data_IF_593768421779
#
_entry.id   IF_593768421779
#
_cell.length_a   1.000
_cell.length_b   1.000
_cell.length_c   1.000
_cell.angle_alpha   90.00
_cell.angle_beta   90.00
_cell.angle_gamma   90.00
#
_symmetry.space_group_name_H-M   'P 1'
#
loop_
_entity.id
_entity.type
_entity.pdbx_description
1 polymer ?
#
# COMPACT_ATOMS: atom_id res chain seq x y z
N UNK A 1 -3.00 -0.05 -5.70
CA UNK A 1 -2.35 1.32 -5.42
C UNK A 1 -2.94 1.83 -4.33
N UNK A 2 -2.69 2.05 -2.59
CA UNK A 2 -3.62 2.70 -1.98
C UNK A 2 -2.76 3.45 -0.83
N UNK A 3 -3.50 4.36 -0.17
CA UNK A 3 -3.23 4.95 1.48
C UNK A 3 -4.25 5.12 1.54
N UNK A 4 -4.13 5.60 2.66
CA UNK A 4 -5.19 6.22 3.97
C UNK A 4 -5.41 7.93 3.84
N UNK A 5 -6.54 8.08 4.01
CA UNK A 5 -6.96 9.77 4.32
C UNK A 5 -6.89 10.34 4.93
N UNK A 6 -7.48 9.55 5.91
CA UNK A 6 -8.16 9.66 7.35
C UNK A 6 -6.63 10.02 8.34
N UNK A 7 -6.70 10.65 9.68
CA UNK A 7 -5.65 10.37 10.20
C UNK A 7 -5.86 9.89 11.76
N UNK A 8 -5.14 10.13 12.87
CA UNK A 8 -5.32 9.43 14.04
C UNK A 8 -5.78 11.21 15.01
N UNK A 9 -6.79 11.21 15.45
CA UNK A 9 -6.67 12.23 17.11
C UNK A 9 -6.81 13.42 16.74
N UNK A 10 -6.15 14.19 17.08
CA UNK A 10 -5.81 15.49 17.21
C UNK A 10 -4.44 16.14 16.39
N UNK A 11 -3.45 15.13 15.88
CA UNK A 11 -2.88 15.15 14.90
C UNK A 11 -3.22 15.86 13.51
N UNK A 12 -2.12 16.42 13.02
CA UNK A 12 -2.21 16.99 11.49
C UNK A 12 -1.74 16.12 10.37
N UNK A 13 -1.40 14.73 10.84
CA UNK A 13 -1.67 13.36 9.90
C UNK A 13 -0.67 13.70 8.55
N UNK A 14 0.46 14.32 8.98
CA UNK A 14 1.25 14.53 7.80
C UNK A 14 2.02 13.72 7.09
N UNK A 15 2.55 12.44 8.10
CA UNK A 15 3.15 11.69 7.69
C UNK A 15 2.32 10.36 8.18
N UNK A 16 1.13 9.91 8.54
CA UNK A 16 0.61 9.13 8.66
C UNK A 16 -0.96 9.78 8.84
N UNK A 17 -1.88 9.56 7.37
CA UNK A 17 -0.75 9.22 6.22
C UNK A 17 -1.29 9.79 5.09
N UNK A 18 -0.82 11.27 5.64
CA UNK A 18 -0.90 12.71 4.89
C UNK A 18 0.55 12.59 3.29
N UNK A 19 1.09 11.34 3.60
CA UNK A 19 2.10 11.39 3.00
C UNK A 19 2.56 10.11 1.50
N UNK A 20 1.38 8.91 2.22
CA UNK A 20 0.64 7.84 1.40
C UNK A 20 -0.21 8.79 0.43
N UNK A 21 -0.85 9.29 0.89
CA UNK A 21 -1.99 9.70 0.48
C UNK A 21 -1.30 10.70 -1.04
N UNK A 22 -0.33 11.44 -0.60
CA UNK A 22 0.19 12.48 -2.01
C UNK A 22 0.83 11.23 -2.50
N UNK A 23 1.67 10.20 -2.33
CA UNK A 23 2.40 9.60 -3.23
C UNK A 23 1.19 8.94 -4.11
N UNK A 24 0.37 8.33 -3.91
CA UNK A 24 -1.06 7.76 -4.68
C UNK A 24 -1.51 8.90 -5.39
N UNK A 25 -1.94 10.06 -4.99
CA UNK A 25 -2.09 10.89 -5.98
C UNK A 25 -1.14 11.21 -6.80
N UNK A 26 0.27 11.55 -6.73
CA UNK A 26 1.44 11.37 -8.29
C UNK A 26 1.70 10.83 -8.72
N UNK A 27 1.48 9.26 -8.25
CA UNK A 27 1.37 8.00 -9.15
C UNK A 27 0.11 7.66 -10.16
N UNK A 28 -0.94 8.54 -9.47
CA UNK A 28 -2.09 8.30 -10.38
C UNK A 28 -1.77 9.68 -11.15
N UNK A 29 -1.34 10.60 -11.13
CA UNK A 29 -0.98 11.89 -12.16
C UNK A 29 0.32 11.17 -12.86
N UNK A 30 1.25 10.06 -12.83
CA UNK A 30 2.02 10.32 -13.39
C UNK A 30 1.37 8.57 -14.42
N UNK A 31 0.93 7.77 -13.94
CA UNK A 31 0.07 6.42 -14.71
C UNK A 31 -0.78 7.43 -15.45
N UNK A 32 -1.53 8.26 -15.84
CA UNK A 32 -2.24 9.02 -16.77
C UNK A 32 -1.73 9.74 -17.38
N UNK A 33 -0.38 10.13 -17.62
CA UNK A 33 0.70 10.85 -18.64
C UNK A 33 -0.02 9.93 -20.27
N UNK A 34 0.08 10.66 -20.98
CA UNK A 34 -0.28 10.26 -22.58
C UNK A 34 0.80 9.23 -22.84
N UNK A 35 2.10 9.54 -22.37
CA UNK A 35 3.75 8.23 -22.86
C UNK A 35 3.48 7.39 -21.76
N UNK A 36 2.54 6.71 -21.19
CA UNK A 36 2.92 6.33 -19.94
C UNK A 36 1.32 5.52 -20.47
N UNK A 37 2.23 3.86 -20.98
CA UNK A 37 0.95 2.40 -21.26
C UNK A 37 1.36 1.79 -20.37
N UNK A 38 -0.17 0.73 -19.58
CA UNK A 38 0.46 -0.33 -18.82
C UNK A 38 -0.51 -1.86 -19.44
N UNK A 39 -0.20 -2.70 -19.36
CA UNK A 39 -0.59 -3.86 -19.69
C UNK A 39 -2.02 -4.26 -18.34
N UNK A 40 -2.08 -4.10 -17.71
CA UNK A 40 -3.10 -4.12 -16.70
C UNK A 40 -3.53 -2.82 -15.88
N UNK A 41 -5.03 -2.98 -15.56
CA UNK A 41 -5.61 -1.77 -14.79
C UNK A 41 -5.12 -2.00 -13.59
N UNK A 42 -4.48 -0.10 -13.07
CA UNK A 42 -4.41 0.07 -12.17
C UNK A 42 -5.40 0.96 -11.57
N UNK A 43 -5.54 0.39 -10.36
CA UNK A 43 -6.68 1.41 -9.37
C UNK A 43 -5.89 2.32 -8.36
N UNK A 44 -6.27 3.14 -8.18
CA UNK A 44 -5.94 3.87 -7.27
C UNK A 44 -7.16 4.16 -6.02
N UNK A 45 -6.57 4.07 -4.83
CA UNK A 45 -7.66 3.82 -3.55
C UNK A 45 -6.99 4.73 -2.06
N UNK A 46 -7.85 5.45 -2.01
CA UNK A 46 -7.99 6.39 -0.97
C UNK A 46 -9.05 5.68 0.25
N UNK A 47 -8.43 4.89 0.96
CA UNK A 47 -9.20 5.03 2.05
C UNK A 47 -9.60 5.37 2.99
N UNK A 48 -10.77 5.29 4.14
CA UNK A 48 -10.92 5.92 5.40
C UNK A 48 -11.57 5.05 6.14
N UNK A 49 -11.00 5.75 7.57
CA UNK A 49 -11.20 5.57 8.68
C UNK A 49 -10.38 3.70 8.83
N UNK A 50 -9.29 4.11 8.48
CA UNK A 50 -8.07 3.25 8.86
C UNK A 50 -7.70 3.40 9.80
N UNK A 51 -7.43 4.42 10.73
CA UNK A 51 -6.76 4.76 12.00
C UNK A 51 -8.32 3.98 13.12
N UNK A 52 -9.55 3.51 12.57
CA UNK A 52 -10.13 2.93 13.51
C UNK A 52 -10.86 1.39 13.01
N UNK A 53 -9.58 0.60 12.40
CA UNK A 53 -10.21 -0.37 12.37
C UNK A 53 -9.74 -0.68 10.96
N UNK A 54 -9.49 -0.20 9.67
CA UNK A 54 -9.17 -0.61 8.35
C UNK A 54 -10.59 -0.75 7.91
N UNK A 55 -11.72 0.18 8.40
CA UNK A 55 -12.99 -0.03 7.98
C UNK A 55 -13.24 0.31 6.67
N UNK A 56 -13.04 1.33 5.59
CA UNK A 56 -12.64 1.53 4.43
C UNK A 56 -12.60 0.55 3.49
N UNK A 57 -11.49 -0.47 3.84
CA UNK A 57 -10.64 -1.25 3.36
C UNK A 57 -11.15 -2.51 3.27
N UNK A 58 -11.71 -3.21 4.83
CA UNK A 58 -13.07 -4.37 4.68
C UNK A 58 -14.23 -4.38 4.44
N UNK A 59 -14.76 -2.78 4.54
CA UNK A 59 -15.87 -2.63 3.53
C UNK A 59 -15.89 -2.94 2.10
N UNK A 60 -14.53 -2.16 1.33
CA UNK A 60 -14.28 -2.80 0.06
C UNK A 60 -13.86 -3.91 -0.19
N UNK A 61 -13.01 -4.78 0.41
CA UNK A 61 -12.97 -6.57 0.32
C UNK A 61 -13.81 -6.86 0.34
N UNK A 62 -14.96 -7.04 1.37
CA UNK A 62 -16.29 -7.65 1.95
C UNK A 62 -17.41 -7.49 0.80
N UNK A 63 -17.71 -6.17 -0.28
CA UNK A 63 -18.55 -6.36 -0.98
C UNK A 63 -17.52 -7.07 -2.08
N UNK A 64 -16.51 -6.94 -2.71
CA UNK A 64 -16.14 -7.07 -4.05
C UNK A 64 -15.39 -8.32 -4.23
N UNK A 65 -14.51 -8.83 -3.02
CA UNK A 65 -14.24 -10.02 -3.16
C UNK A 65 -14.46 -11.45 -4.24
N UNK A 66 -15.85 -11.56 -3.66
CA UNK A 66 -17.07 -12.39 -4.49
C UNK A 66 -17.66 -12.41 -5.67
N UNK A 67 -17.23 -10.41 -6.72
CA UNK A 67 -17.35 -10.02 -7.77
C UNK A 67 -15.98 -10.31 -8.61
N UNK A 68 -14.64 -10.72 -8.22
CA UNK A 68 -13.96 -10.72 -9.30
C UNK A 68 -13.75 -11.51 -10.10
N UNK A 69 -14.14 -10.47 -11.80
CA UNK A 69 -14.08 -11.59 -12.50
C UNK A 69 -15.22 -12.07 -13.14
N UNK A 70 -16.37 -11.75 -12.63
CA UNK A 70 -17.39 -11.63 -12.75
C UNK A 70 -18.18 -11.00 -13.73
N UNK A 71 -18.65 -11.47 -14.92
CA UNK A 71 -19.07 -10.76 -15.93
C UNK A 71 -20.48 -10.58 -15.78
N UNK A 72 -20.66 -8.88 -15.63
CA UNK A 72 -22.26 -8.20 -15.71
C UNK A 72 -22.22 -6.99 -16.96
N UNK A 73 -23.21 -7.35 -17.43
CA UNK A 73 -24.23 -8.51 -17.89
C UNK A 73 -22.94 -9.58 -18.32
N UNK A 74 -23.85 -10.54 -17.98
CA UNK A 74 -22.98 -12.03 -18.77
C UNK A 74 -23.23 -11.60 -20.37
N UNK A 75 -22.15 -12.09 -20.92
CA UNK A 75 -21.86 -12.62 -22.35
C UNK A 75 -21.62 -10.59 -22.70
N UNK A 76 -21.27 -9.71 -21.73
CA UNK A 76 -21.09 -8.08 -21.91
C UNK A 76 -19.85 -7.90 -22.20
N UNK A 77 -18.48 -9.02 -21.59
CA UNK A 77 -17.40 -8.35 -22.13
C UNK A 77 -16.69 -7.67 -20.66
N UNK A 78 -17.99 -7.08 -19.73
CA UNK A 78 -17.69 -5.68 -18.55
C UNK A 78 -17.46 -6.76 -17.21
N UNK A 79 -16.23 -6.55 -16.68
CA UNK A 79 -16.36 -7.08 -15.35
C UNK A 79 -16.11 -5.86 -14.39
N UNK A 80 -17.20 -5.57 -13.92
CA UNK A 80 -17.11 -4.44 -12.59
C UNK A 80 -15.91 -4.38 -11.55
N UNK A 81 -15.79 -5.70 -11.60
CA UNK A 81 -14.79 -6.32 -10.35
C UNK A 81 -14.00 -7.07 -11.01
N UNK A 82 -12.54 -7.06 -11.88
CA UNK A 82 -11.50 -6.93 -12.58
C UNK A 82 -10.71 -8.20 -10.93
N UNK A 83 -10.48 -9.05 -12.00
CA UNK A 83 -9.46 -10.07 -10.81
C UNK A 83 -8.58 -9.41 -10.67
N UNK A 84 -8.43 -9.63 -9.24
CA UNK A 84 -6.94 -8.92 -8.44
C UNK A 84 -5.77 -9.16 -8.69
N UNK A 85 -4.73 -8.55 -8.97
CA UNK A 85 -3.26 -9.52 -9.36
C UNK A 85 -2.23 -9.26 -7.89
N UNK A 86 -2.44 -7.74 -7.48
CA UNK A 86 -1.66 -7.70 -6.23
C UNK A 86 -2.64 -5.91 -5.57
N UNK A 87 -2.14 -5.94 -4.06
CA UNK A 87 -2.58 -5.01 -3.48
C UNK A 87 -1.34 -4.08 -3.45
N UNK A 88 -0.96 -3.25 -3.18
CA UNK A 88 0.46 -2.31 -2.81
C UNK A 88 -0.06 -1.22 -1.86
N UNK A 89 -0.09 -0.80 -0.71
CA UNK A 89 -0.43 -0.14 0.58
C UNK A 89 1.05 1.23 0.71
N UNK A 90 0.73 2.19 0.15
CA UNK A 90 1.30 3.16 1.19
C UNK A 90 1.06 4.14 2.32
N UNK A 91 1.97 3.22 3.29
CA UNK A 91 1.56 4.38 4.89
C UNK A 91 3.03 4.59 5.66
N UNK A 92 3.13 5.44 6.17
CA UNK A 92 3.93 6.56 6.69
C UNK A 92 5.38 6.53 6.10
N UNK A 93 4.79 7.09 4.54
CA UNK A 93 5.86 7.19 3.40
C UNK A 93 7.42 8.36 3.85
N UNK A 94 7.09 8.90 4.73
CA UNK A 94 8.29 10.09 5.36
C UNK A 94 8.92 9.61 6.44
N UNK A 95 8.78 8.60 7.01
CA UNK A 95 9.34 8.24 8.40
C UNK A 95 10.79 7.51 8.22
N UNK A 96 11.52 7.72 8.34
CA UNK A 96 13.13 7.40 8.50
C UNK A 96 14.12 8.22 9.90
N UNK A 97 14.20 9.59 9.74
CA UNK A 97 15.21 9.76 11.07
C UNK A 97 14.99 9.81 12.18
N UNK A 98 14.29 9.02 12.61
CA UNK A 98 14.06 9.30 13.92
C UNK A 98 12.96 10.14 14.53
N UNK A 99 12.05 10.29 15.70
CA UNK A 99 11.57 11.07 16.34
C UNK A 99 11.60 12.24 16.99
N UNK A 100 11.65 13.50 17.31
CA UNK A 100 12.02 14.84 17.70
C UNK A 100 11.23 14.14 19.24
N UNK A 101 11.93 14.85 20.26
CA UNK A 101 11.77 14.68 21.89
C UNK A 101 11.20 16.10 22.38
N UNK A 102 11.22 15.53 23.49
CA UNK A 102 11.23 17.51 24.00
C UNK A 102 12.14 17.98 24.63
N UNK A 103 13.07 17.75 24.26
CA UNK A 103 14.47 17.64 24.80
C UNK A 103 14.96 18.94 23.17
N UNK A 104 14.43 18.66 22.21
CA UNK A 104 15.01 19.19 21.11
C UNK A 104 16.31 17.62 20.45
N UNK A 105 16.77 16.91 21.02
CA UNK A 105 16.56 15.66 20.31
C UNK A 105 16.21 14.95 19.42
N UNK A 106 16.49 13.86 18.39
CA UNK A 106 16.11 13.21 18.13
C UNK A 106 16.28 11.45 18.76
N UNK A 107 15.02 10.31 18.70
CA UNK A 107 15.16 9.33 18.95
C UNK A 107 15.64 8.76 18.04
N UNK A 108 16.81 7.94 17.90
CA UNK A 108 17.45 6.84 16.98
C UNK A 108 16.96 6.22 15.67
N UNK A 109 17.59 6.50 14.92
CA UNK A 109 16.95 5.60 13.73
C UNK A 109 16.31 4.58 14.03
N UNK A 110 14.93 3.88 13.70
CA UNK A 110 14.72 2.63 13.34
C UNK A 110 15.25 1.31 12.80
N UNK A 111 15.50 2.02 11.29
CA UNK A 111 16.34 0.97 10.29
C UNK A 111 17.18 1.66 10.17
N UNK A 112 18.55 2.19 10.61
CA UNK A 112 19.58 2.76 9.90
C UNK A 112 20.18 2.40 8.66
N UNK A 113 19.76 1.40 8.00
CA UNK A 113 20.58 0.79 6.47
C UNK A 113 19.12 0.92 5.62
N UNK A 114 17.92 1.21 6.35
CA UNK A 114 16.81 0.86 5.27
C UNK A 114 15.80 2.49 4.92
N UNK A 115 15.84 3.34 4.07
CA UNK A 115 14.53 4.33 4.07
C UNK A 115 13.38 3.86 3.18
N UNK A 116 13.19 3.11 3.08
CA UNK A 116 12.06 1.85 2.42
C UNK A 116 12.33 0.66 2.93
N UNK A 117 11.11 0.53 3.73
CA UNK A 117 10.03 -0.58 4.35
C UNK A 117 9.09 -1.48 3.82
N UNK A 118 9.40 -2.43 3.20
CA UNK A 118 8.37 -3.64 2.50
C UNK A 118 7.75 -4.87 3.09
N UNK A 119 7.02 -4.48 3.64
CA UNK A 119 6.22 -5.24 4.78
C UNK A 119 4.81 -6.62 3.78
N UNK A 120 5.42 -7.84 4.13
CA UNK A 120 3.82 -8.41 3.47
C UNK A 120 3.55 -9.06 5.21
N UNK A 121 2.77 -9.75 5.23
CA UNK A 121 2.64 -11.01 6.28
C UNK A 121 2.45 -12.00 6.43
N UNK A 122 3.39 -12.87 6.91
CA UNK A 122 4.14 -14.53 6.72
C UNK A 122 3.16 -15.29 6.96
N UNK A 123 1.97 -15.08 7.89
CA UNK A 123 1.04 -15.85 8.09
C UNK A 123 -0.24 -15.79 7.21
N UNK A 124 -0.65 -14.70 6.06
CA UNK A 124 -1.44 -14.60 5.22
C UNK A 124 -1.53 -16.08 4.18
N UNK A 125 -2.89 -16.71 4.10
CA UNK A 125 -3.26 -17.45 2.96
C UNK A 125 -2.24 -17.78 1.60
N UNK A 126 -1.63 -16.13 1.75
CA UNK A 126 -1.11 -15.80 0.19
C UNK A 126 0.73 -15.27 0.47
N UNK A 127 0.64 -15.55 1.95
CA UNK A 127 2.28 -15.38 2.23
C UNK A 127 3.44 -15.38 0.77
N UNK A 128 3.43 -16.36 0.52
CA UNK A 128 4.18 -16.78 -0.40
C UNK A 128 4.28 -15.96 -2.33
N UNK A 129 2.86 -15.62 -2.07
CA UNK A 129 2.94 -14.52 -3.18
C UNK A 129 2.96 -12.85 -2.57
N UNK A 130 2.69 -12.80 -1.43
CA UNK A 130 3.30 -11.16 -0.68
C UNK A 130 4.61 -11.60 -0.82
N UNK A 131 5.38 -12.35 -0.16
CA UNK A 131 6.92 -12.22 -0.17
C UNK A 131 7.45 -12.18 -1.58
N UNK A 132 6.88 -12.80 -2.57
CA UNK A 132 7.25 -12.78 -3.88
C UNK A 132 7.50 -11.02 -4.37
N UNK A 133 5.87 -10.59 -4.50
CA UNK A 133 5.66 -9.42 -4.62
C UNK A 133 6.77 -7.97 -3.89
N UNK A 134 7.22 -8.32 -2.13
CA UNK A 134 8.12 -7.66 -1.79
C UNK A 134 9.14 -7.60 -2.23
N UNK A 135 9.56 -8.56 -2.57
CA UNK A 135 10.98 -9.09 -3.57
C UNK A 135 11.25 -8.48 -4.64
N UNK A 136 10.16 -8.50 -5.26
CA UNK A 136 9.97 -7.82 -6.32
C UNK A 136 10.19 -6.03 -5.96
N UNK A 137 9.44 -5.70 -5.32
CA UNK A 137 9.61 -4.29 -4.89
C UNK A 137 11.08 -3.71 -4.57
N UNK A 138 11.40 -4.41 -3.99
CA UNK A 138 13.07 -4.22 -3.33
C UNK A 138 13.77 -4.67 -4.17
N UNK A 139 13.87 -5.58 -5.26
CA UNK A 139 14.65 -5.80 -6.34
C UNK A 139 14.36 -4.40 -7.35
N UNK A 140 13.31 -4.13 -7.83
CA UNK A 140 13.34 -2.69 -8.51
C UNK A 140 13.89 -1.58 -7.65
N UNK A 141 13.35 -0.95 -6.80
CA UNK A 141 14.08 0.06 -5.72
C UNK A 141 15.41 -0.36 -5.50
N UNK A 142 16.60 -1.34 -5.59
CA UNK A 142 17.73 -1.30 -5.49
C UNK A 142 18.40 -0.68 -6.97
N UNK A 143 17.43 -1.69 -8.30
CA UNK A 143 17.70 -0.96 -9.47
C UNK A 143 17.31 0.44 -9.40
N UNK A 144 16.98 1.18 -9.05
CA UNK A 144 15.85 2.50 -9.83
C UNK A 144 16.00 3.62 -8.54
N UNK A 145 16.55 3.16 -7.14
CA UNK A 145 16.17 4.10 -6.17
C UNK A 145 17.65 4.08 -5.35
N UNK A 146 18.38 3.67 -5.84
CA UNK A 146 19.80 3.62 -5.23
C UNK A 146 19.89 4.43 -3.57
N UNK A 147 19.48 5.18 -4.09
CA UNK A 147 20.09 6.75 -2.87
C UNK A 147 18.59 6.75 -1.33
N UNK A 148 17.74 5.69 -1.81
CA UNK A 148 16.83 4.96 -0.92
C UNK A 148 16.99 3.33 -0.39
N UNK A 149 17.77 2.81 -0.09
CA UNK A 149 18.06 1.06 0.40
C UNK A 149 16.57 0.85 0.92
N UNK A 150 16.03 0.02 0.64
CA UNK A 150 14.57 -1.23 1.00
C UNK A 150 15.05 -2.57 1.35
N UNK A 151 14.11 -2.58 2.84
CA UNK A 151 14.32 -3.67 3.49
C UNK A 151 12.72 -4.60 3.15
N UNK A 152 12.56 -5.62 3.59
CA UNK A 152 11.57 -6.72 3.24
C UNK A 152 11.12 -7.07 5.10
N UNK A 153 10.38 -6.63 5.52
CA UNK A 153 9.71 -7.08 6.96
C UNK A 153 8.95 -7.87 6.51
N UNK A 154 8.28 -9.01 7.34
CA UNK A 154 7.02 -10.02 7.47
C UNK A 154 6.14 -10.28 8.60
N UNK A 155 5.89 -8.72 9.11
CA UNK A 155 4.96 -8.50 10.14
C UNK A 155 4.07 -7.63 9.95
N UNK A 156 3.74 -7.41 8.46
CA UNK A 156 2.51 -6.41 8.21
C UNK A 156 1.43 -6.67 8.98
N UNK A 157 0.49 -6.02 9.63
CA UNK A 157 -0.82 -6.64 10.48
C UNK A 157 -1.75 -5.13 10.61
N UNK A 158 -1.47 -3.83 10.16
CA UNK A 158 -2.09 -2.92 10.90
C UNK A 158 -1.77 -1.73 9.66
N UNK A 159 -2.68 -2.26 8.29
CA UNK A 159 -2.44 -1.47 7.57
C UNK A 159 -3.74 -1.66 6.42
N UNK A 160 -4.19 -1.04 5.47
CA UNK A 160 -5.26 -1.21 4.87
C UNK A 160 -4.78 -2.20 3.29
N UNK A 161 -3.54 -2.67 3.51
CA UNK A 161 -3.06 -3.95 2.69
C UNK A 161 -3.67 -5.17 3.24
N UNK A 162 -3.83 -5.07 5.00
CA UNK A 162 -4.48 -6.16 5.72
C UNK A 162 -5.18 -6.96 5.38
N UNK A 163 -6.75 -6.28 5.14
CA UNK A 163 -8.19 -6.77 4.85
C UNK A 163 -8.20 -7.79 3.03
N UNK A 164 -6.65 -7.78 2.41
CA UNK A 164 -6.39 -7.88 1.58
C UNK A 164 -5.85 -9.64 1.06
N UNK A 165 -4.97 -9.64 2.48
CA UNK A 165 -3.84 -10.79 2.68
C UNK A 165 -4.47 -12.22 2.34
N UNK A 166 -5.60 -12.40 2.31
CA UNK A 166 -5.70 -13.63 2.43
C UNK A 166 -6.80 -14.13 1.01
N UNK A 167 -6.69 -12.98 0.11
CA UNK A 167 -7.85 -12.99 -1.24
C UNK A 167 -6.66 -12.50 -2.27
N UNK A 168 -5.20 -11.67 -2.23
CA UNK A 168 -4.57 -11.25 -3.22
C UNK A 168 -3.03 -10.92 -2.62
N UNK A 169 -1.62 -11.03 -3.09
CA UNK A 169 -0.61 -10.59 -2.66
C UNK A 169 -0.89 -9.28 -2.67
N UNK A 170 -0.55 -8.84 -0.99
CA UNK A 170 -0.39 -7.48 -0.65
C UNK A 170 0.99 -7.18 0.35
N UNK A 171 1.18 -6.12 0.05
CA UNK A 171 1.98 -5.77 0.89
C UNK A 171 1.87 -3.90 0.77
#
# INVERSE_FOLDING_TARGET
>A
IGAHMDGHGWGEAANDDGSGTALVMELARVFSMPDVTTERTIRFALWNNEETGLNGAWAYVNQRKALQGIENPKGSGKYPEPKWLGVIQHDMMMWDHGMPRADGSFSAEQRPEADVNIEFQSTAKLADQAMKLAFFFRDANEKYATDYPAAVGHHMTNTDSTPFMDDVAAV
#
